data_IF_807597133945
#
_entry.id   IF_807597133945
#
_cell.length_a   1.000
_cell.length_b   1.000
_cell.length_c   1.000
_cell.angle_alpha   90.00
_cell.angle_beta   90.00
_cell.angle_gamma   90.00
#
_symmetry.space_group_name_H-M   'P 1'
#
loop_
_entity.id
_entity.type
_entity.pdbx_description
1 polymer ?
#
# COMPACT_ATOMS: atom_id res chain seq x y z
N UNK A 1 -0.60 -55.69 35.77
CA UNK A 1 0.67 -54.77 34.71
C UNK A 1 -0.11 -54.17 33.91
N UNK A 2 -0.13 -52.46 34.35
CA UNK A 2 -0.90 -51.41 33.46
C UNK A 2 0.27 -50.92 33.01
N UNK A 3 0.73 -50.33 31.66
CA UNK A 3 1.74 -49.67 31.60
C UNK A 3 1.25 -48.16 31.34
N UNK A 4 1.02 -47.69 31.73
CA UNK A 4 0.51 -45.63 31.54
C UNK A 4 1.78 -45.61 30.41
N UNK A 5 0.89 -44.70 29.21
CA UNK A 5 1.74 -44.14 28.35
C UNK A 5 2.13 -42.83 28.93
N UNK A 6 3.52 -42.67 28.61
CA UNK A 6 4.36 -41.54 29.26
C UNK A 6 3.65 -40.44 28.11
N UNK A 7 4.11 -39.17 29.20
CA UNK A 7 3.51 -38.15 28.05
C UNK A 7 4.19 -37.37 27.18
N UNK A 8 4.08 -36.56 26.11
CA UNK A 8 4.57 -36.22 24.84
C UNK A 8 5.34 -34.79 25.93
N UNK A 9 6.51 -34.39 25.49
CA UNK A 9 6.59 -33.08 26.12
C UNK A 9 6.45 -31.81 25.47
N UNK A 10 5.72 -30.66 26.74
CA UNK A 10 4.92 -30.35 26.39
C UNK A 10 6.16 -28.72 25.85
N UNK A 11 6.57 -28.47 24.51
CA UNK A 11 7.34 -27.54 23.78
C UNK A 11 7.03 -26.27 24.88
N UNK A 12 8.28 -25.91 25.29
CA UNK A 12 8.25 -24.44 26.19
C UNK A 12 8.14 -23.40 24.89
N UNK A 13 6.99 -22.41 25.06
CA UNK A 13 6.95 -21.39 24.14
C UNK A 13 7.89 -20.55 24.43
N UNK A 14 9.18 -20.48 24.12
CA UNK A 14 10.22 -19.28 24.50
C UNK A 14 9.27 -17.59 23.97
N UNK A 15 9.44 -16.90 25.14
CA UNK A 15 8.88 -15.90 25.18
C UNK A 15 9.83 -14.91 24.17
N UNK A 16 9.59 -14.41 23.09
CA UNK A 16 10.24 -14.32 21.84
C UNK A 16 10.51 -12.35 22.36
N UNK A 17 11.59 -12.24 21.91
CA UNK A 17 11.68 -10.90 22.35
C UNK A 17 11.50 -9.93 21.64
N UNK A 18 10.65 -8.67 21.58
CA UNK A 18 9.61 -7.19 21.10
C UNK A 18 11.23 -7.02 19.64
N UNK A 19 10.19 -6.68 18.57
CA UNK A 19 10.83 -6.54 17.28
C UNK A 19 11.20 -7.65 16.25
N UNK A 20 11.36 -9.17 16.93
CA UNK A 20 11.37 -9.78 15.85
C UNK A 20 10.31 -10.10 14.97
N UNK A 21 10.65 -10.58 13.67
CA UNK A 21 10.38 -10.16 12.55
C UNK A 21 9.45 -11.72 12.48
N UNK A 22 8.32 -11.22 12.18
CA UNK A 22 7.50 -13.09 12.25
C UNK A 22 7.19 -13.45 11.21
N UNK A 23 7.37 -14.31 10.64
CA UNK A 23 6.93 -14.99 8.86
C UNK A 23 5.81 -15.99 9.06
N UNK A 24 4.60 -15.24 8.31
CA UNK A 24 2.93 -16.34 7.80
C UNK A 24 3.08 -16.17 6.53
N UNK A 25 2.36 -17.27 6.03
CA UNK A 25 2.17 -17.84 5.12
C UNK A 25 1.18 -17.41 4.65
N UNK A 26 0.99 -16.97 3.29
CA UNK A 26 -0.26 -16.29 2.83
C UNK A 26 -0.76 -17.40 1.52
N UNK A 27 -1.98 -17.34 1.50
CA UNK A 27 -2.83 -18.22 0.14
C UNK A 27 -3.20 -17.54 -0.46
N UNK A 28 -2.93 -17.33 -1.72
CA UNK A 28 -3.07 -16.46 -3.26
C UNK A 28 -3.41 -17.32 -4.24
N UNK A 29 -4.22 -16.57 -5.13
CA UNK A 29 -4.05 -17.57 -6.61
C UNK A 29 -2.76 -17.23 -7.33
N UNK A 30 -2.57 -17.89 -8.45
CA UNK A 30 -1.22 -17.72 -8.91
C UNK A 30 -0.83 -16.85 -10.00
N UNK A 31 -2.05 -15.98 -10.52
CA UNK A 31 -1.98 -14.63 -11.10
C UNK A 31 -1.51 -13.57 -10.05
N UNK A 32 -2.16 -13.75 -8.92
CA UNK A 32 -1.93 -12.89 -8.06
C UNK A 32 -0.28 -12.53 -7.55
N UNK A 33 -0.13 -13.81 -7.15
CA UNK A 33 1.62 -14.38 -6.80
C UNK A 33 2.25 -13.56 -7.63
N UNK A 34 2.17 -13.68 -9.38
CA UNK A 34 3.02 -12.99 -10.51
C UNK A 34 2.91 -11.81 -10.44
N UNK A 35 1.65 -10.97 -9.94
CA UNK A 35 1.82 -9.93 -9.73
C UNK A 35 2.68 -9.15 -8.80
N UNK A 36 2.44 -9.70 -7.41
CA UNK A 36 2.96 -9.34 -6.24
C UNK A 36 4.88 -9.32 -6.69
N UNK A 37 5.34 -10.68 -7.33
CA UNK A 37 6.40 -10.97 -7.39
C UNK A 37 6.50 -9.65 -8.44
N UNK A 38 5.94 -9.14 -9.73
CA UNK A 38 6.37 -8.46 -10.54
C UNK A 38 6.58 -7.16 -9.96
N UNK A 39 5.66 -6.59 -9.10
CA UNK A 39 5.99 -5.39 -8.01
C UNK A 39 6.88 -5.14 -7.40
N UNK A 40 7.15 -6.49 -6.72
CA UNK A 40 8.43 -6.39 -6.05
C UNK A 40 10.02 -6.82 -6.47
N UNK A 41 9.94 -6.77 -7.46
CA UNK A 41 11.43 -7.05 -8.30
C UNK A 41 11.23 -5.20 -9.23
N UNK A 42 10.12 -4.93 -9.65
CA UNK A 42 10.23 -3.41 -9.96
C UNK A 42 10.32 -2.20 -8.95
N UNK A 43 9.90 -2.41 -7.95
CA UNK A 43 10.05 -1.52 -6.58
C UNK A 43 10.97 -2.03 -5.70
N UNK A 44 11.02 -3.01 -4.89
CA UNK A 44 11.97 -3.56 -3.95
C UNK A 44 13.36 -4.53 -4.30
N UNK A 45 13.74 -4.31 -5.57
CA UNK A 45 14.32 -5.90 -6.25
C UNK A 45 14.35 -7.09 -5.85
N UNK A 46 12.93 -7.53 -5.73
CA UNK A 46 12.43 -8.45 -5.77
C UNK A 46 12.05 -8.98 -4.29
N UNK A 47 12.28 -8.36 -3.09
CA UNK A 47 11.42 -8.31 -1.84
C UNK A 47 10.10 -8.48 -1.63
N UNK A 48 9.80 -9.15 -1.72
CA UNK A 48 7.87 -9.24 -1.27
C UNK A 48 7.46 -8.93 -0.30
N UNK A 49 8.12 -9.05 0.92
CA UNK A 49 7.54 -9.24 2.47
C UNK A 49 7.91 -7.63 2.51
N UNK A 50 9.05 -7.06 1.68
CA UNK A 50 9.23 -5.06 1.80
C UNK A 50 7.25 -4.21 0.81
N UNK A 51 7.71 -5.19 -0.24
CA UNK A 51 6.30 -4.69 -0.73
C UNK A 51 4.90 -4.78 -0.04
N UNK A 52 4.75 -5.94 0.88
CA UNK A 52 4.09 -6.56 1.51
C UNK A 52 3.76 -5.28 2.68
N UNK A 53 4.84 -4.85 3.34
CA UNK A 53 4.88 -4.16 4.58
C UNK A 53 4.70 -2.77 3.83
N UNK A 54 5.22 -1.77 2.26
CA UNK A 54 4.46 -0.96 2.07
C UNK A 54 3.02 -1.15 1.78
N UNK A 55 2.65 -2.20 0.95
CA UNK A 55 1.03 -2.19 0.99
C UNK A 55 -0.01 -1.56 2.27
N UNK A 56 1.20 -2.79 3.49
CA UNK A 56 0.17 -2.87 4.43
C UNK A 56 -0.36 -1.19 5.50
N UNK A 57 1.18 -0.57 5.37
CA UNK A 57 0.92 0.86 5.71
C UNK A 57 0.46 2.14 4.69
N UNK A 58 0.02 1.64 3.20
CA UNK A 58 -0.50 2.33 2.66
C UNK A 58 -2.21 2.26 3.13
N UNK A 59 -2.70 1.08 2.87
CA UNK A 59 -3.79 0.57 3.99
C UNK A 59 -4.34 1.02 4.87
N UNK A 60 -2.97 1.29 5.98
CA UNK A 60 -3.60 2.19 6.90
C UNK A 60 -4.04 3.23 6.98
N UNK A 61 -3.12 4.62 6.43
CA UNK A 61 -3.44 5.18 5.47
C UNK A 61 -4.87 5.32 5.19
N UNK A 62 -4.97 4.70 4.12
CA UNK A 62 -6.38 5.04 3.78
C UNK A 62 -7.21 4.60 4.61
N UNK A 63 -7.61 3.54 5.13
CA UNK A 63 -8.22 3.29 6.33
C UNK A 63 -8.40 4.49 7.73
N UNK A 64 -7.05 5.09 7.85
CA UNK A 64 -7.06 6.25 8.86
C UNK A 64 -7.88 7.56 7.91
N UNK A 65 -7.53 7.54 6.50
CA UNK A 65 -8.53 8.85 5.77
C UNK A 65 -9.65 8.13 5.65
N UNK A 66 -10.46 7.16 5.33
CA UNK A 66 -11.91 7.03 5.42
C UNK A 66 -12.21 6.89 6.90
N UNK A 67 -11.90 6.86 7.66
CA UNK A 67 -12.17 6.99 9.29
C UNK A 67 -12.05 8.66 9.75
N UNK A 68 -11.42 9.51 9.39
CA UNK A 68 -11.28 11.03 9.49
C UNK A 68 -12.55 11.66 8.75
N UNK A 69 -12.50 10.87 7.29
CA UNK A 69 -14.00 11.38 6.20
C UNK A 69 -14.92 11.12 6.99
N UNK A 70 -15.17 9.90 7.72
CA UNK A 70 -16.46 9.34 8.40
C UNK A 70 -16.86 10.38 9.49
N UNK A 71 -15.65 11.08 9.89
CA UNK A 71 -16.13 12.52 11.70
C UNK A 71 -16.14 13.97 11.13
N UNK A 72 -15.37 14.19 9.48
CA UNK A 72 -15.16 15.43 9.28
C UNK A 72 -16.16 15.13 8.04
N UNK A 73 -16.17 14.58 6.86
CA UNK A 73 -16.92 14.75 5.46
C UNK A 73 -17.89 14.44 5.66
N UNK A 74 -18.40 15.45 5.23
CA UNK A 74 -19.90 16.81 4.65
C UNK A 74 -20.35 16.06 3.79
N UNK A 75 -21.73 16.77 3.27
CA UNK A 75 -22.48 15.45 2.51
C UNK A 75 -21.49 15.02 1.31
N UNK A 76 -21.46 14.07 0.66
CA UNK A 76 -21.09 13.36 -0.84
C UNK A 76 -21.65 13.91 -1.81
N UNK A 77 -19.91 15.16 -2.22
CA UNK A 77 -19.98 16.28 -3.13
C UNK A 77 -21.73 15.70 -4.63
N UNK A 78 -22.20 16.83 -4.87
CA UNK A 78 -22.83 16.66 -5.86
C UNK A 78 -22.33 16.26 -7.37
N UNK A 79 -23.03 15.70 -8.09
CA UNK A 79 -22.07 15.00 -9.78
C UNK A 79 -21.90 16.65 -10.28
N UNK A 80 -22.34 17.63 -10.38
CA UNK A 80 -21.86 19.25 -10.80
C UNK A 80 -20.66 19.58 -9.91
N UNK A 81 -20.90 19.27 -8.69
CA UNK A 81 -19.88 19.82 -7.81
C UNK A 81 -18.73 19.11 -8.32
N UNK A 82 -18.71 17.94 -8.54
CA UNK A 82 -17.56 16.83 -8.98
C UNK A 82 -16.96 17.45 -10.18
N UNK A 83 -17.93 17.57 -11.13
CA UNK A 83 -17.67 17.96 -12.62
C UNK A 83 -16.62 19.20 -12.37
N UNK A 84 -17.39 20.39 -11.43
CA UNK A 84 -16.59 21.58 -11.31
C UNK A 84 -15.07 21.24 -10.58
N UNK A 85 -15.14 20.90 -10.08
CA UNK A 85 -13.55 20.18 -8.87
C UNK A 85 -12.48 19.52 -10.18
N UNK A 86 -13.11 18.36 -11.00
CA UNK A 86 -12.37 18.08 -12.33
C UNK A 86 -12.05 19.36 -12.90
N UNK A 87 -12.68 19.98 -13.41
CA UNK A 87 -12.25 20.76 -14.33
C UNK A 87 -11.33 21.81 -14.06
N UNK A 88 -11.29 22.54 -12.58
CA UNK A 88 -10.22 23.03 -11.56
C UNK A 88 -9.09 22.09 -11.90
N UNK A 89 -8.75 20.82 -11.72
CA UNK A 89 -7.55 20.11 -11.89
C UNK A 89 -7.22 19.95 -12.71
N UNK A 90 -7.86 19.70 -13.90
CA UNK A 90 -7.37 19.36 -15.39
C UNK A 90 -6.83 20.83 -15.84
N UNK A 91 -7.63 22.05 -15.45
CA UNK A 91 -7.13 23.22 -15.51
C UNK A 91 -5.68 23.70 -15.20
N UNK A 92 -5.27 23.22 -13.76
CA UNK A 92 -4.26 23.65 -13.19
C UNK A 92 -3.12 22.83 -14.11
N UNK A 93 -3.56 21.32 -14.44
CA UNK A 93 -2.54 20.31 -14.78
C UNK A 93 -2.28 20.89 -16.30
N UNK A 94 -3.37 21.83 -17.26
CA UNK A 94 -2.80 22.67 -18.62
C UNK A 94 -1.80 23.48 -18.20
N UNK A 95 -1.77 23.93 -17.64
CA UNK A 95 -1.10 25.27 -16.73
C UNK A 95 0.20 24.75 -16.66
N UNK A 96 0.42 23.32 -15.98
CA UNK A 96 1.84 22.99 -15.90
C UNK A 96 2.05 22.95 -16.88
N UNK A 97 1.72 21.44 -17.33
CA UNK A 97 1.90 21.40 -18.86
C UNK A 97 2.60 22.38 -20.06
N UNK A 98 2.31 23.94 -20.06
CA UNK A 98 2.60 25.08 -20.99
C UNK A 98 3.66 25.34 -20.62
N UNK A 99 3.51 25.38 -18.50
CA UNK A 99 4.84 26.14 -18.05
C UNK A 99 6.11 24.77 -18.34
N UNK A 100 5.87 23.86 -18.11
CA UNK A 100 7.36 22.88 -18.60
C UNK A 100 7.20 22.73 -20.08
N UNK A 101 6.47 23.45 -21.32
CA UNK A 101 6.91 23.28 -22.73
C UNK A 101 7.49 24.76 -22.89
N UNK A 102 7.19 25.56 -21.94
CA UNK A 102 7.96 26.79 -22.25
C UNK A 102 9.49 26.93 -21.65
N UNK A 103 9.83 26.41 -20.58
CA UNK A 103 10.86 25.93 -20.04
C UNK A 103 11.58 24.82 -21.13
N UNK A 104 11.28 24.32 -21.50
CA UNK A 104 11.85 23.54 -22.51
C UNK A 104 12.59 24.15 -23.59
N UNK A 105 11.67 24.78 -24.60
CA UNK A 105 12.14 25.85 -25.48
C UNK A 105 13.05 27.12 -25.25
N UNK A 106 13.14 27.28 -23.72
CA UNK A 106 14.35 28.42 -23.76
C UNK A 106 15.28 28.17 -23.35
N UNK A 107 15.88 26.26 -23.47
CA UNK A 107 16.56 25.27 -23.34
C UNK A 107 17.63 25.06 -24.75
N UNK A 108 16.67 25.34 -25.60
CA UNK A 108 17.22 24.51 -27.00
C UNK A 108 17.05 25.62 -27.63
N UNK A 109 17.18 26.71 -27.17
CA UNK A 109 17.03 28.24 -28.01
C UNK A 109 18.45 28.91 -27.06
N UNK A 110 19.14 28.45 -26.32
CA UNK A 110 20.38 28.56 -25.55
C UNK A 110 21.50 27.93 -25.98
#
# INVERSE_FOLDING_TARGET
>A
MTVEPKGAPKKSRRSRRPGATETFSVSVDRKTKLRLKTLARARHGGNVSALITELALEGERHAAFERAWQWYGGPEPTADELAALRAEWEGGWKLARKARAKRSKRRTAA
#
